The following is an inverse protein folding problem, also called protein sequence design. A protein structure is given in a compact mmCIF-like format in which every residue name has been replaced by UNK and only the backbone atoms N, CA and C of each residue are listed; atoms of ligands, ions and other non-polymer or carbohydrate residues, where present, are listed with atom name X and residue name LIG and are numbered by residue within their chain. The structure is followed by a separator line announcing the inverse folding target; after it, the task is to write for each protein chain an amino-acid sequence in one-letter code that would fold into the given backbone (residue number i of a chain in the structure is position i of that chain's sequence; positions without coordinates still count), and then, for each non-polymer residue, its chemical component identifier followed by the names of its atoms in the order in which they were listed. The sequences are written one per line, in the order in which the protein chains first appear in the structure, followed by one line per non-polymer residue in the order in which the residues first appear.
data_IF_638624104764
#
_entry.id   IF_638624104764
#
_cell.length_a   1.000
_cell.length_b   1.000
_cell.length_c   1.000
_cell.angle_alpha   90.00
_cell.angle_beta   90.00
_cell.angle_gamma   90.00
#
_symmetry.space_group_name_H-M   'P 1'
#
loop_
_entity.id
_entity.type
_entity.pdbx_description
1 polymer ?
#
# COMPACT_ATOMS: atom_id res chain seq x y z
N UNK A 1 17.42 -2.96 -0.68
CA UNK A 1 17.67 -3.40 -2.44
C UNK A 1 19.40 -3.65 -2.69
N UNK A 2 19.98 -2.91 -2.28
CA UNK A 2 21.19 -2.92 -2.59
C UNK A 2 22.15 -4.03 -2.37
N UNK A 3 21.82 -4.82 -0.70
CA UNK A 3 22.57 -6.30 -1.21
C UNK A 3 21.92 -7.43 -2.41
N UNK A 4 20.62 -7.65 -2.79
CA UNK A 4 20.34 -8.43 -3.62
C UNK A 4 21.27 -7.64 -4.91
N UNK A 5 21.34 -6.34 -5.53
CA UNK A 5 22.18 -5.86 -6.16
C UNK A 5 23.65 -6.43 -6.05
N UNK A 6 24.41 -6.39 -5.41
CA UNK A 6 25.80 -6.54 -5.09
C UNK A 6 25.68 -8.18 -5.14
N UNK A 7 24.97 -9.28 -4.91
CA UNK A 7 25.19 -10.64 -4.88
C UNK A 7 24.66 -11.30 -5.52
N UNK A 8 23.80 -10.79 -6.23
CA UNK A 8 22.77 -11.39 -7.37
C UNK A 8 22.51 -10.72 -8.36
N UNK A 9 22.98 -9.78 -8.65
CA UNK A 9 23.32 -9.15 -10.44
C UNK A 9 23.50 -9.93 -11.32
N UNK A 10 23.58 -10.16 -12.46
CA UNK A 10 23.87 -10.30 -13.62
C UNK A 10 23.51 -11.58 -14.19
N UNK A 11 22.95 -12.53 -13.66
CA UNK A 11 22.21 -13.78 -14.13
C UNK A 11 20.75 -13.73 -13.84
N UNK A 12 20.22 -14.67 -14.80
CA UNK A 12 18.61 -14.56 -14.04
C UNK A 12 18.36 -16.30 -13.34
N UNK A 13 17.37 -16.54 -12.98
CA UNK A 13 17.51 -17.96 -11.56
C UNK A 13 16.04 -18.46 -12.16
N UNK A 14 15.01 -17.80 -13.22
CA UNK A 14 13.90 -18.66 -13.62
C UNK A 14 13.26 -18.06 -14.55
N UNK A 15 12.61 -19.01 -15.08
CA UNK A 15 11.76 -18.80 -16.23
C UNK A 15 10.13 -18.76 -15.94
N UNK A 16 9.28 -18.38 -16.19
CA UNK A 16 8.19 -18.01 -16.04
C UNK A 16 7.26 -19.05 -16.84
N UNK A 17 6.20 -19.66 -16.04
CA UNK A 17 5.31 -20.84 -16.91
C UNK A 17 4.57 -20.12 -17.64
N UNK A 18 4.36 -18.85 -17.58
CA UNK A 18 3.32 -18.17 -18.69
C UNK A 18 3.85 -17.18 -19.92
N UNK A 19 3.10 -16.94 -20.99
CA UNK A 19 4.05 -16.19 -22.11
C UNK A 19 3.64 -14.67 -21.17
N UNK A 20 4.92 -13.83 -21.83
CA UNK A 20 4.57 -12.33 -21.09
C UNK A 20 5.26 -11.40 -22.33
N UNK A 21 4.80 -10.58 -22.24
CA UNK A 21 4.88 -9.52 -23.18
C UNK A 21 6.47 -8.42 -22.95
N UNK A 22 6.88 -7.95 -24.27
CA UNK A 22 8.03 -7.62 -24.22
C UNK A 22 8.32 -6.32 -23.73
N UNK A 23 7.14 -5.58 -22.79
CA UNK A 23 7.23 -4.88 -21.83
C UNK A 23 7.61 -4.69 -20.68
N UNK A 24 7.40 -6.06 -20.42
CA UNK A 24 8.26 -6.54 -19.20
C UNK A 24 9.23 -7.06 -18.87
N UNK A 25 9.89 -6.98 -20.31
CA UNK A 25 11.53 -7.26 -20.22
C UNK A 25 12.09 -6.22 -19.63
N UNK A 26 12.39 -4.99 -19.47
CA UNK A 26 12.86 -4.38 -18.65
C UNK A 26 12.82 -3.79 -17.31
N UNK A 27 11.78 -4.24 -16.80
CA UNK A 27 11.21 -4.63 -15.74
C UNK A 27 12.08 -5.86 -15.08
N UNK A 28 11.52 -7.26 -15.57
CA UNK A 28 12.08 -8.71 -15.33
C UNK A 28 13.70 -9.05 -14.98
N UNK A 29 14.03 -8.31 -16.24
CA UNK A 29 15.70 -8.80 -16.68
C UNK A 29 16.37 -7.09 -16.28
N UNK A 30 15.94 -6.81 -15.35
CA UNK A 30 17.13 -5.32 -14.18
C UNK A 30 18.30 -5.95 -13.99
N UNK A 31 19.28 -5.69 -14.30
CA UNK A 31 20.55 -6.25 -14.11
C UNK A 31 21.14 -7.21 -15.55
N UNK A 32 20.22 -7.70 -16.44
CA UNK A 32 20.98 -8.60 -17.12
C UNK A 32 20.64 -7.87 -18.89
N UNK A 33 22.07 -7.73 -19.31
CA UNK A 33 22.44 -7.32 -20.30
C UNK A 33 22.18 -7.75 -21.42
N UNK A 34 21.11 -8.23 -21.86
CA UNK A 34 20.73 -9.19 -22.89
C UNK A 34 19.30 -8.37 -24.14
N UNK A 35 19.77 -8.58 -25.52
CA UNK A 35 19.56 -8.10 -26.38
C UNK A 35 17.55 -8.96 -26.91
N UNK A 36 18.12 -9.92 -27.17
CA UNK A 36 17.15 -11.15 -27.77
C UNK A 36 16.63 -12.24 -26.95
N UNK A 37 16.50 -12.06 -25.58
CA UNK A 37 16.23 -12.81 -24.70
C UNK A 37 15.04 -12.85 -24.59
N UNK A 38 14.17 -14.32 -24.32
CA UNK A 38 12.37 -14.23 -23.75
C UNK A 38 12.20 -13.63 -22.68
N UNK A 39 11.19 -12.59 -22.36
CA UNK A 39 10.98 -11.97 -21.42
C UNK A 39 10.76 -13.14 -20.76
N UNK A 40 10.23 -14.22 -20.56
CA UNK A 40 9.77 -15.25 -18.93
C UNK A 40 10.84 -15.66 -18.19
N UNK A 41 12.17 -15.26 -18.56
CA UNK A 41 13.26 -15.53 -18.04
C UNK A 41 12.95 -13.84 -16.98
N UNK A 42 13.57 -14.74 -15.72
CA UNK A 42 13.51 -13.21 -14.76
C UNK A 42 14.58 -13.22 -13.82
N UNK A 43 15.56 -11.85 -13.54
CA UNK A 43 16.54 -11.75 -12.36
C UNK A 43 15.53 -11.79 -11.13
N UNK A 44 16.93 -11.81 -10.10
CA UNK A 44 17.00 -12.22 -8.96
C UNK A 44 16.27 -10.78 -8.02
N UNK A 45 16.47 -9.81 -8.87
CA UNK A 45 16.23 -8.57 -8.35
C UNK A 45 14.49 -8.55 -8.39
N UNK A 46 13.66 -8.76 -9.95
CA UNK A 46 12.48 -8.70 -9.78
C UNK A 46 11.82 -10.14 -8.88
N UNK A 47 12.58 -11.06 -8.98
CA UNK A 47 11.94 -12.26 -8.31
C UNK A 47 11.41 -11.50 -6.95
N UNK A 48 12.42 -10.44 -6.23
CA UNK A 48 12.28 -9.87 -4.74
C UNK A 48 11.30 -8.78 -4.80
N UNK A 49 10.74 -8.80 -5.87
CA UNK A 49 9.75 -7.50 -6.07
C UNK A 49 8.68 -8.22 -5.81
N UNK A 50 8.48 -9.49 -7.52
CA UNK A 50 7.27 -9.97 -6.86
C UNK A 50 6.95 -10.70 -5.56
N UNK A 51 8.06 -11.24 -5.26
CA UNK A 51 7.92 -11.95 -3.29
C UNK A 51 7.39 -10.95 -2.32
N UNK A 52 7.25 -9.59 -2.45
CA UNK A 52 7.57 -8.27 -1.79
C UNK A 52 5.85 -8.24 -2.03
N UNK A 53 5.61 -8.03 -3.26
CA UNK A 53 4.19 -7.58 -3.48
C UNK A 53 3.28 -8.94 -3.25
N UNK A 54 3.56 -10.54 -3.47
CA UNK A 54 2.74 -11.35 -3.89
C UNK A 54 2.67 -12.23 -1.90
N UNK A 55 3.39 -11.96 -1.19
CA UNK A 55 3.45 -12.74 0.24
C UNK A 55 2.11 -11.90 1.47
N UNK A 56 1.46 -11.00 0.59
CA UNK A 56 1.19 -9.88 1.49
C UNK A 56 -0.44 -10.81 2.06
N UNK A 57 -1.08 -11.95 1.09
CA UNK A 57 -1.72 -12.70 1.65
C UNK A 57 -1.18 -13.71 2.87
N UNK A 58 -0.13 -14.30 2.33
CA UNK A 58 0.75 -15.23 3.29
C UNK A 58 1.19 -14.53 4.55
N UNK A 59 1.29 -13.00 4.85
CA UNK A 59 1.63 -12.78 5.99
C UNK A 59 0.36 -12.20 6.97
N UNK A 60 -0.52 -11.91 6.36
CA UNK A 60 -2.16 -11.54 6.59
C UNK A 60 -2.33 -12.60 7.45
N UNK A 61 -2.31 -13.70 6.81
CA UNK A 61 -2.64 -15.69 7.29
C UNK A 61 -2.04 -15.85 8.13
N UNK A 62 -0.75 -15.65 8.47
CA UNK A 62 -0.01 -15.75 9.52
C UNK A 62 0.33 -15.06 10.76
N UNK A 63 0.24 -13.29 10.35
CA UNK A 63 0.31 -12.62 11.69
C UNK A 63 -0.83 -11.58 11.76
N UNK A 64 -2.09 -11.80 11.29
CA UNK A 64 -3.28 -10.63 11.21
C UNK A 64 -2.81 -9.42 10.15
N UNK A 65 -4.15 -8.70 9.77
CA UNK A 65 -4.32 -7.99 9.43
C UNK A 65 -3.28 -6.63 9.72
N UNK A 66 -2.84 -6.37 10.94
CA UNK A 66 -1.68 -5.30 11.22
C UNK A 66 -0.45 -5.91 11.61
N UNK A 67 0.33 -6.79 10.30
CA UNK A 67 1.32 -6.99 10.80
C UNK A 67 2.22 -5.55 9.89
N UNK A 68 3.57 -5.76 10.27
CA UNK A 68 4.57 -4.95 9.58
C UNK A 68 5.16 -5.36 8.29
N UNK A 69 4.60 -6.38 7.94
CA UNK A 69 5.26 -7.06 6.47
C UNK A 69 3.98 -5.92 5.57
N UNK A 70 3.10 -5.97 5.66
CA UNK A 70 2.15 -4.87 5.00
C UNK A 70 2.44 -3.45 4.80
N UNK A 71 2.87 -2.83 6.02
CA UNK A 71 3.17 -1.67 5.79
C UNK A 71 4.32 -1.25 5.39
N UNK A 72 5.42 -2.44 4.92
CA UNK A 72 6.74 -2.01 4.23
C UNK A 72 6.36 -2.11 2.81
N UNK A 73 4.91 -3.25 2.48
CA UNK A 73 4.93 -3.12 0.85
C UNK A 73 4.11 -2.12 0.46
N UNK A 74 3.10 -1.35 1.52
CA UNK A 74 2.68 0.16 1.25
C UNK A 74 3.88 1.15 1.13
N UNK A 75 4.54 1.16 1.87
CA UNK A 75 5.56 2.26 2.13
C UNK A 75 6.38 2.05 0.67
N UNK A 76 7.07 0.78 0.31
CA UNK A 76 7.34 0.84 -1.12
C UNK A 76 6.71 1.05 -2.12
N UNK A 77 5.26 1.11 -2.11
CA UNK A 77 4.31 1.19 -3.29
C UNK A 77 4.22 2.53 -3.34
N UNK A 78 4.39 3.31 -2.36
CA UNK A 78 4.81 5.19 -2.01
C UNK A 78 6.14 5.26 -2.70
N UNK A 79 6.59 4.85 -2.97
CA UNK A 79 8.15 4.98 -3.51
C UNK A 79 8.54 4.79 -5.38
N UNK A 80 6.97 4.39 -5.85
CA UNK A 80 7.06 4.59 -7.01
C UNK A 80 7.13 5.75 -7.70
N UNK A 81 7.68 6.15 -8.75
CA UNK A 81 8.09 7.21 -9.65
C UNK A 81 6.32 8.06 -10.23
N UNK A 82 5.77 8.26 -9.01
CA UNK A 82 4.47 9.14 -8.66
C UNK A 82 4.05 9.61 -7.04
N UNK A 83 5.39 9.44 -6.03
CA UNK A 83 5.86 10.12 -5.08
C UNK A 83 5.51 11.53 -5.19
N UNK A 84 5.12 12.57 -6.47
CA UNK A 84 4.78 13.56 -6.64
C UNK A 84 3.26 14.06 -6.72
N UNK A 85 2.31 13.09 -5.67
CA UNK A 85 1.12 13.29 -5.51
C UNK A 85 0.71 13.71 -4.10
N UNK A 86 1.75 13.89 -2.90
CA UNK A 86 1.66 14.61 -2.22
C UNK A 86 2.17 16.23 -2.48
N UNK A 87 1.15 16.47 -2.85
CA UNK A 87 0.94 17.94 -2.97
C UNK A 87 1.83 18.73 -1.96
N UNK A 88 2.37 20.46 -1.92
CA UNK A 88 2.94 20.96 -1.17
C UNK A 88 1.98 20.99 0.63
N UNK A 89 2.78 20.86 1.64
CA UNK A 89 2.07 19.70 2.65
C UNK A 89 0.98 20.94 3.05
N UNK A 90 -0.34 20.18 3.31
CA UNK A 90 -1.71 20.74 4.34
C UNK A 90 -1.08 21.53 4.80
N UNK A 91 -1.53 22.93 5.06
CA UNK A 91 -0.73 23.45 5.91
C UNK A 91 -2.16 23.50 6.81
N UNK A 92 -1.65 23.03 8.27
CA UNK A 92 -2.54 22.84 9.77
C UNK A 92 -3.62 23.23 9.94
N UNK A 93 -3.04 24.97 10.04
CA UNK A 93 -3.83 25.90 10.43
C UNK A 93 -4.89 26.00 9.08
N UNK A 94 -4.93 26.01 7.82
CA UNK A 94 -5.84 25.69 6.67
C UNK A 94 -6.60 24.78 7.07
N UNK A 95 -6.20 23.51 7.30
CA UNK A 95 -7.21 22.10 7.47
C UNK A 95 -8.05 22.39 8.80
N UNK A 96 -7.26 23.02 10.26
CA UNK A 96 -8.39 23.37 11.21
C UNK A 96 -9.40 24.30 10.73
N UNK A 97 -9.30 25.23 9.97
CA UNK A 97 -10.30 26.53 9.86
C UNK A 97 -11.32 25.46 8.80
N UNK A 98 -11.08 24.97 8.03
CA UNK A 98 -12.13 23.89 7.53
C UNK A 98 -12.85 23.28 8.01
N UNK A 99 -12.27 22.16 9.09
CA UNK A 99 -12.90 21.70 10.05
C UNK A 99 -13.83 22.15 11.24
N UNK A 100 -13.67 23.43 11.49
CA UNK A 100 -14.21 24.58 12.25
C UNK A 100 -15.83 25.18 11.48
N UNK A 101 -15.39 25.22 10.01
CA UNK A 101 -16.27 25.94 9.26
C UNK A 101 -17.40 24.89 9.16
N UNK A 102 -17.10 23.68 8.79
CA UNK A 102 -17.79 22.34 8.70
C UNK A 102 -18.53 22.40 9.99
N UNK A 103 -17.97 21.98 11.28
CA UNK A 103 -18.45 21.93 12.42
C UNK A 103 -19.54 22.87 12.69
N UNK A 104 -19.58 24.06 12.32
CA UNK A 104 -21.04 25.27 12.41
C UNK A 104 -21.53 25.14 11.87
N UNK A 105 -21.87 24.05 11.00
CA UNK A 105 -22.93 23.91 9.83
C UNK A 105 -23.42 22.66 10.42
N UNK A 106 -23.09 21.53 11.16
CA UNK A 106 -23.72 20.74 12.14
C UNK A 106 -24.89 20.76 13.08
N UNK A 107 -25.91 20.52 12.55
CA UNK A 107 -27.29 20.36 13.71
C UNK A 107 -26.75 19.69 14.68
N UNK A 108 -27.37 20.52 15.79
CA UNK A 108 -27.11 20.25 17.72
C UNK A 108 -27.65 18.88 17.82
N UNK A 109 -26.68 18.34 17.93
CA UNK A 109 -27.59 16.71 18.67
C UNK A 109 -27.09 16.57 19.94
N UNK A 110 -28.27 16.53 21.03
CA UNK A 110 -27.94 16.01 22.38
C UNK A 110 -28.78 14.66 23.17
N UNK A 111 -27.78 13.98 23.52
CA UNK A 111 -28.28 12.32 23.72
C UNK A 111 -29.09 13.15 25.24
N UNK A 112 -28.99 13.92 25.77
CA UNK A 112 -29.60 14.23 27.28
C UNK A 112 -31.14 14.75 26.73
N UNK A 113 -30.92 14.74 25.48
CA UNK A 113 -33.01 15.82 25.10
C UNK A 113 -33.56 14.41 25.48
N UNK A 114 -34.61 14.51 26.21
CA UNK A 114 -35.91 13.24 26.41
C UNK A 114 -35.50 12.69 27.19
N UNK A 115 -34.42 12.24 27.92
CA UNK A 115 -33.64 11.26 28.75
C UNK A 115 -34.52 10.59 29.87
N UNK A 116 -35.10 11.84 30.18
CA UNK A 116 -36.39 11.29 31.89
C UNK A 116 -37.16 10.40 30.74
N UNK A 117 -37.60 10.74 29.76
CA UNK A 117 -38.71 9.93 29.12
C UNK A 117 -38.48 8.33 28.46
N UNK A 118 -36.66 8.53 28.28
CA UNK A 118 -36.39 7.36 27.53
C UNK A 118 -35.90 6.39 28.74
N UNK A 119 -35.07 6.59 29.39
CA UNK A 119 -35.31 6.29 30.55
C UNK A 119 -36.32 5.52 31.59
N UNK A 120 -37.84 6.27 31.56
CA UNK A 120 -38.96 5.92 32.54
C UNK A 120 -39.65 4.65 31.36
N UNK A 121 -39.38 4.63 29.88
CA UNK A 121 -40.05 4.23 29.15
C UNK A 121 -38.81 2.48 29.37
N UNK A 122 -37.45 2.94 29.67
CA UNK A 122 -36.51 1.65 29.77
C UNK A 122 -37.13 0.55 31.14
N UNK A 123 -37.51 1.27 31.88
CA UNK A 123 -37.99 0.86 33.64
C UNK A 123 -39.25 0.27 33.90
N UNK A 124 -40.25 0.78 32.76
CA UNK A 124 -41.46 -0.20 32.64
C UNK A 124 -42.28 0.26 34.00
N UNK A 125 -42.60 1.32 34.16
CA UNK A 125 -43.83 2.03 35.06
C UNK A 125 -44.86 2.43 34.25
#
# INVERSE_FOLDING_TARGET
MSWINAFFSGYVILKLPFPLTIKFKSMLQAGVATKDMDPRWMSSISWYFLCIFGLQSVFNFLLGSDNAANQVAAQMGQMGPQAQMFGPGQDPDKQFQAEAENLAVIDHYSVLDDIEDRLLASVGV
#
